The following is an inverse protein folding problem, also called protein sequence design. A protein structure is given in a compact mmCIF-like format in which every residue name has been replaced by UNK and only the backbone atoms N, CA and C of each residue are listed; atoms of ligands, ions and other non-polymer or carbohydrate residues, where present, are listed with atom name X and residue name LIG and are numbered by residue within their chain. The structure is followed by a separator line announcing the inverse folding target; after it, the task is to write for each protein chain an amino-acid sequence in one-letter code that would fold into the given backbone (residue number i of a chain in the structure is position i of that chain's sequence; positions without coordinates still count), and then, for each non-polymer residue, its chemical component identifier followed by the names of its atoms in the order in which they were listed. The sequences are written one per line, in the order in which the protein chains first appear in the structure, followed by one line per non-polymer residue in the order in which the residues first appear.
data_IF_992769557069
#
_entry.id   IF_992769557069
#
_cell.length_a   1.000
_cell.length_b   1.000
_cell.length_c   1.000
_cell.angle_alpha   90.00
_cell.angle_beta   90.00
_cell.angle_gamma   90.00
#
_symmetry.space_group_name_H-M   'P 1'
#
loop_
_entity.id
_entity.type
_entity.pdbx_description
1 polymer ?
#
# COMPACT_ATOMS: atom_id res chain seq x y z
N UNK A 1 35.44 14.95 4.90
CA UNK A 1 34.28 15.08 3.78
C UNK A 1 34.14 13.48 3.28
N UNK A 2 34.86 12.43 3.33
CA UNK A 2 34.37 10.89 3.22
C UNK A 2 33.23 10.46 4.54
N UNK A 3 33.28 10.76 5.75
CA UNK A 3 32.63 9.95 6.55
C UNK A 3 31.00 10.23 6.49
N UNK A 4 30.60 11.42 5.79
CA UNK A 4 29.23 11.68 5.80
C UNK A 4 28.68 10.95 4.64
N UNK A 5 29.50 10.49 3.54
CA UNK A 5 28.41 10.10 2.34
C UNK A 5 28.59 8.79 2.86
N UNK A 6 29.61 8.53 3.20
CA UNK A 6 29.98 6.64 3.84
C UNK A 6 28.62 6.26 4.71
N UNK A 7 28.21 7.29 5.77
CA UNK A 7 27.49 6.87 6.68
C UNK A 7 25.91 7.14 5.99
N UNK A 8 25.97 7.88 5.35
CA UNK A 8 24.54 7.92 4.28
C UNK A 8 24.08 7.07 3.50
N UNK A 9 25.07 6.23 2.95
CA UNK A 9 25.22 4.98 1.93
C UNK A 9 24.70 4.02 3.02
N UNK A 10 25.88 4.01 3.98
CA UNK A 10 25.50 2.38 5.09
C UNK A 10 23.56 1.92 5.49
N UNK A 11 23.32 3.88 5.72
CA UNK A 11 22.27 3.78 6.82
C UNK A 11 21.13 4.08 5.17
N UNK A 12 21.45 3.97 4.00
CA UNK A 12 20.35 3.47 3.50
C UNK A 12 20.65 2.50 2.61
N UNK A 13 21.39 2.09 2.61
CA UNK A 13 21.34 0.68 2.07
C UNK A 13 21.07 -0.34 3.60
N UNK A 14 21.48 -0.09 4.63
CA UNK A 14 20.42 -1.11 5.71
C UNK A 14 19.12 -0.67 5.54
N UNK A 15 18.35 0.38 5.18
CA UNK A 15 16.81 0.26 4.85
C UNK A 15 16.42 -0.40 3.66
N UNK A 16 17.37 -0.37 2.63
CA UNK A 16 16.92 -0.99 1.13
C UNK A 16 17.00 -2.59 1.68
N UNK A 17 18.06 -3.06 2.62
CA UNK A 17 18.36 -4.37 2.63
C UNK A 17 17.25 -5.14 3.67
N UNK A 18 16.60 -4.16 4.05
CA UNK A 18 15.47 -4.54 5.20
C UNK A 18 14.52 -4.72 4.67
N UNK A 19 14.11 -3.24 3.30
CA UNK A 19 12.93 -3.69 2.83
C UNK A 19 12.92 -4.87 1.65
N UNK A 20 14.05 -5.18 1.04
CA UNK A 20 14.33 -6.25 0.11
C UNK A 20 14.32 -7.80 0.80
N UNK A 21 14.46 -8.05 1.78
CA UNK A 21 14.35 -9.06 2.90
C UNK A 21 12.63 -9.17 3.38
N UNK A 22 12.33 -8.16 3.86
CA UNK A 22 10.69 -8.05 3.98
C UNK A 22 10.04 -8.47 2.49
N UNK A 23 10.38 -8.25 1.80
CA UNK A 23 9.53 -8.31 0.24
C UNK A 23 9.96 -9.78 -0.16
N UNK A 24 11.13 -10.39 -0.33
CA UNK A 24 11.90 -12.02 -0.33
C UNK A 24 10.56 -12.63 0.80
N UNK A 25 10.50 -12.05 1.89
CA UNK A 25 9.78 -13.47 2.89
C UNK A 25 8.45 -13.01 2.64
N UNK A 26 7.60 -12.23 2.09
CA UNK A 26 6.25 -12.05 1.77
C UNK A 26 6.11 -13.12 0.24
N UNK A 27 6.79 -12.57 -0.86
CA UNK A 27 6.72 -12.97 -2.20
C UNK A 27 6.96 -15.00 -1.71
N UNK A 28 7.64 -15.34 -0.91
CA UNK A 28 8.30 -16.83 -0.88
C UNK A 28 6.73 -17.33 -0.63
N UNK A 29 5.57 -16.66 -0.19
CA UNK A 29 4.58 -17.59 0.27
C UNK A 29 4.38 -17.77 1.74
N UNK A 30 5.48 -18.13 2.07
CA UNK A 30 5.65 -18.59 3.52
C UNK A 30 4.85 -18.23 4.99
N UNK A 31 4.34 -16.94 4.48
CA UNK A 31 3.13 -16.29 5.55
C UNK A 31 1.82 -16.63 4.88
N UNK A 32 1.24 -16.90 5.35
CA UNK A 32 -0.40 -16.86 5.41
C UNK A 32 -1.32 -15.94 4.94
N UNK A 33 -0.84 -15.09 4.44
CA UNK A 33 -1.58 -13.69 4.17
C UNK A 33 -2.94 -13.82 3.30
N UNK A 34 -3.32 -15.02 3.09
CA UNK A 34 -4.48 -15.51 2.15
C UNK A 34 -5.54 -15.53 3.41
N UNK A 35 -6.14 -14.51 3.53
CA UNK A 35 -7.72 -14.10 4.63
C UNK A 35 -8.61 -14.88 3.31
N UNK A 36 -8.44 -15.89 3.05
CA UNK A 36 -10.01 -16.42 2.73
C UNK A 36 -11.16 -15.74 2.80
N UNK A 37 -10.73 -14.76 0.85
CA UNK A 37 -11.81 -14.25 0.14
C UNK A 37 -11.48 -14.86 -1.02
N UNK A 38 -12.13 -16.50 -1.44
CA UNK A 38 -12.11 -17.06 -2.67
C UNK A 38 -13.04 -16.35 -3.64
N UNK A 39 -13.46 -14.99 -3.24
CA UNK A 39 -14.71 -14.30 -4.16
C UNK A 39 -13.49 -13.69 -5.81
N UNK A 40 -13.36 -14.85 -6.35
CA UNK A 40 -12.74 -14.56 -7.56
C UNK A 40 -13.96 -12.80 -8.22
N UNK A 41 -12.40 -12.18 -8.60
CA UNK A 41 -12.62 -10.95 -8.99
C UNK A 41 -13.60 -11.02 -10.31
N UNK A 42 -14.71 -10.93 -10.71
CA UNK A 42 -15.32 -11.75 -12.25
C UNK A 42 -14.69 -10.75 -13.42
N UNK A 43 -13.08 -10.08 -13.19
CA UNK A 43 -12.57 -9.70 -14.40
C UNK A 43 -11.46 -10.59 -14.61
N UNK A 44 -11.28 -11.93 -14.66
CA UNK A 44 -9.98 -12.82 -14.95
C UNK A 44 -8.49 -12.01 -14.52
N UNK A 45 -8.37 -11.21 -13.69
CA UNK A 45 -6.90 -10.97 -13.26
C UNK A 45 -6.99 -10.76 -11.87
N UNK A 46 -6.98 -11.69 -10.94
CA UNK A 46 -7.17 -11.69 -9.78
C UNK A 46 -5.35 -11.48 -9.22
N UNK A 47 -5.00 -10.45 -8.88
CA UNK A 47 -3.84 -9.84 -8.78
C UNK A 47 -2.87 -11.00 -7.64
N UNK A 48 -2.04 -11.19 -6.98
CA UNK A 48 -1.05 -12.37 -6.48
C UNK A 48 -1.37 -11.42 -4.44
N UNK A 49 -2.05 -12.54 -3.99
CA UNK A 49 -2.43 -12.31 -2.80
C UNK A 49 -1.24 -11.18 -2.12
N UNK A 50 -0.52 -11.40 -2.60
CA UNK A 50 0.97 -10.91 -1.66
C UNK A 50 0.93 -9.44 -2.11
N UNK A 51 0.67 -9.32 -3.19
CA UNK A 51 1.09 -8.00 -4.13
C UNK A 51 0.89 -6.48 -3.03
N UNK A 52 -0.22 -6.58 -2.47
CA UNK A 52 -0.49 -5.47 -1.60
C UNK A 52 -0.03 -5.28 0.01
N UNK A 53 0.51 -6.56 -0.11
CA UNK A 53 1.66 -6.37 1.06
C UNK A 53 2.83 -6.22 1.04
N UNK A 54 3.21 -6.84 -0.48
CA UNK A 54 4.96 -5.99 -0.97
C UNK A 54 4.83 -4.81 -1.28
N UNK A 55 3.59 -3.95 -1.90
CA UNK A 55 3.24 -2.64 -1.88
C UNK A 55 3.56 -1.66 -0.78
N UNK A 56 2.84 -2.31 0.21
CA UNK A 56 3.65 -1.75 1.33
C UNK A 56 4.06 -1.50 2.15
N UNK A 57 5.13 -2.78 1.87
CA UNK A 57 6.56 -2.53 2.74
C UNK A 57 7.41 -1.67 1.76
N UNK A 58 6.93 -1.72 0.39
CA UNK A 58 7.65 -0.58 -0.54
C UNK A 58 7.42 0.50 0.10
N UNK A 59 6.10 1.08 -0.15
CA UNK A 59 5.79 2.55 0.18
C UNK A 59 6.32 2.93 1.87
N UNK A 60 6.83 2.08 3.06
CA UNK A 60 6.80 2.34 4.10
C UNK A 60 8.24 2.61 4.05
N UNK A 61 9.20 1.80 3.36
CA UNK A 61 11.11 1.92 2.87
C UNK A 61 11.27 2.96 2.05
N UNK A 62 9.59 3.48 0.97
CA UNK A 62 10.02 5.28 0.66
C UNK A 62 9.89 6.19 1.33
N UNK A 63 8.42 6.11 2.27
CA UNK A 63 8.40 7.26 3.51
C UNK A 63 9.01 7.32 4.42
N UNK A 64 9.70 5.86 4.53
CA UNK A 64 11.40 6.53 5.93
C UNK A 64 12.37 6.96 5.44
N UNK A 65 12.51 6.46 4.11
CA UNK A 65 13.91 7.19 3.07
C UNK A 65 13.61 8.62 2.56
N UNK A 66 12.28 9.24 2.64
CA UNK A 66 11.99 10.27 2.01
C UNK A 66 11.98 11.18 3.09
N UNK A 67 11.54 10.89 4.95
CA UNK A 67 11.74 11.36 5.49
C UNK A 67 13.22 11.49 6.37
N UNK A 68 13.99 10.40 6.06
CA UNK A 68 15.75 10.85 6.27
C UNK A 68 16.25 12.06 5.37
N UNK A 69 15.90 11.78 4.53
CA UNK A 69 16.25 12.71 2.94
C UNK A 69 16.26 14.11 3.51
N UNK A 70 14.48 14.25 4.06
CA UNK A 70 14.47 15.44 4.72
C UNK A 70 15.11 16.14 5.67
N UNK A 71 15.10 15.63 6.77
CA UNK A 71 15.67 15.52 7.64
C UNK A 71 17.00 16.49 7.84
N UNK A 72 18.10 15.46 6.92
CA UNK A 72 19.08 16.20 6.40
C UNK A 72 19.37 17.15 5.34
N UNK A 73 18.64 17.02 4.41
CA UNK A 73 18.27 18.56 4.08
C UNK A 73 18.26 19.46 4.59
N UNK A 74 17.08 19.64 5.25
CA UNK A 74 16.69 20.48 6.12
C UNK A 74 17.88 21.30 7.30
N UNK A 75 19.05 20.38 7.36
CA UNK A 75 20.35 20.58 8.37
C UNK A 75 21.18 21.48 7.13
N UNK A 76 21.66 20.31 6.32
CA UNK A 76 23.07 20.57 5.16
C UNK A 76 22.58 21.03 4.36
N UNK A 77 21.45 21.52 3.70
CA UNK A 77 20.98 22.10 2.89
C UNK A 77 21.38 21.71 1.56
N UNK A 78 22.19 20.79 1.33
CA UNK A 78 22.43 19.96 0.04
C UNK A 78 21.37 19.20 -0.64
N UNK A 79 21.37 19.64 -1.59
CA UNK A 79 20.35 19.22 -3.12
C UNK A 79 20.00 17.68 -3.39
N UNK A 80 21.37 17.33 -3.00
CA UNK A 80 21.35 15.93 -3.16
C UNK A 80 20.43 14.99 -2.39
N UNK A 81 20.04 15.60 -0.93
CA UNK A 81 19.13 15.07 0.17
C UNK A 81 17.85 15.56 -0.71
N UNK A 82 17.57 16.54 -0.97
CA UNK A 82 15.99 17.07 -1.43
C UNK A 82 15.56 16.22 -2.50
N UNK A 83 16.48 15.69 -3.64
CA UNK A 83 16.29 14.64 -4.97
C UNK A 83 15.85 13.59 -4.75
N UNK A 84 16.78 13.05 -3.68
CA UNK A 84 16.48 11.77 -2.67
C UNK A 84 15.21 11.55 -1.88
N UNK A 85 14.26 13.00 -1.13
CA UNK A 85 13.51 12.87 -0.81
C UNK A 85 12.51 13.54 -1.65
N UNK A 86 12.73 13.73 -3.18
CA UNK A 86 11.63 13.47 -4.32
C UNK A 86 11.10 12.44 -4.56
N UNK A 87 12.31 12.32 -4.80
CA UNK A 87 12.21 10.83 -5.82
C UNK A 87 11.47 9.28 -4.74
N UNK A 88 11.79 9.69 -3.52
CA UNK A 88 11.36 8.86 -2.64
C UNK A 88 9.52 8.81 -2.42
N UNK A 89 9.29 10.36 -1.84
CA UNK A 89 7.94 10.93 -2.12
C UNK A 89 6.96 10.15 -3.05
N UNK A 90 7.43 10.47 -4.03
CA UNK A 90 6.88 9.78 -5.59
C UNK A 90 6.37 8.58 -5.43
N UNK A 91 7.28 7.32 -4.92
CA UNK A 91 6.99 6.19 -4.86
C UNK A 91 6.43 6.02 -3.68
N UNK A 92 6.34 6.52 -2.70
CA UNK A 92 5.52 6.28 -1.52
C UNK A 92 3.91 7.22 -2.03
N UNK A 93 3.73 8.14 -2.16
CA UNK A 93 2.71 8.22 -2.87
C UNK A 93 1.90 7.74 -3.73
N UNK A 94 2.47 6.90 -5.14
CA UNK A 94 2.22 6.52 -5.89
C UNK A 94 1.47 5.06 -5.19
N UNK A 95 3.12 4.55 -4.40
CA UNK A 95 2.31 3.51 -3.84
C UNK A 95 0.60 3.35 -2.90
N UNK A 96 0.97 4.43 -1.97
CA UNK A 96 -0.27 4.93 -0.97
C UNK A 96 -1.42 4.93 -1.71
N UNK A 97 -1.46 5.44 -3.09
CA UNK A 97 -2.58 5.52 -4.41
C UNK A 97 -2.90 3.88 -4.14
N UNK A 98 -1.94 3.41 -4.70
CA UNK A 98 -1.97 1.62 -5.51
C UNK A 98 -2.89 1.26 -3.54
N UNK A 99 -2.29 1.16 -2.67
CA UNK A 99 -3.30 0.43 -1.72
C UNK A 99 -4.55 1.37 -1.17
N UNK A 100 -4.82 2.50 -1.81
CA UNK A 100 -6.07 3.40 -0.89
C UNK A 100 -7.29 2.90 -2.75
N UNK A 101 -6.81 2.84 -3.81
CA UNK A 101 -7.82 3.51 -4.45
C UNK A 101 -7.70 1.74 -5.72
N UNK A 102 -6.31 1.47 -5.39
CA UNK A 102 -6.25 0.53 -6.47
C UNK A 102 -7.08 -1.35 -6.18
N UNK A 103 -7.10 -0.88 -4.66
CA UNK A 103 -7.75 -2.23 -3.78
C UNK A 103 -9.14 -2.30 -4.56
N UNK A 104 -9.84 -3.18 -5.34
CA UNK A 104 -11.13 -3.54 -5.27
C UNK A 104 -11.72 -4.27 -4.30
N UNK A 105 -11.37 -4.13 -3.16
CA UNK A 105 -12.08 -4.90 -2.05
C UNK A 105 -14.32 -4.72 -2.36
N UNK A 106 -14.78 -5.09 -3.11
CA UNK A 106 -16.07 -4.63 -3.15
C UNK A 106 -16.74 -5.48 -1.75
N UNK A 107 -17.06 -4.48 -0.88
CA UNK A 107 -18.25 -4.67 0.84
C UNK A 107 -19.09 -5.65 0.09
N UNK A 108 -18.83 -6.83 0.03
CA UNK A 108 -20.09 -7.97 -0.21
C UNK A 108 -20.52 -8.91 1.04
N UNK A 109 -21.73 -9.15 0.86
CA UNK A 109 -22.49 -9.52 2.19
C UNK A 109 -22.25 -10.93 1.53
N UNK A 110 -21.64 -11.66 3.15
CA UNK A 110 -21.13 -13.25 2.59
C UNK A 110 -22.30 -14.26 2.09
N UNK A 111 -23.52 -13.80 2.33
CA UNK A 111 -24.55 -14.53 2.49
C UNK A 111 -25.48 -14.35 0.95
N UNK A 112 -25.57 -13.24 1.37
CA UNK A 112 -26.81 -12.33 0.10
C UNK A 112 -26.51 -12.26 -0.91
N UNK A 113 -24.67 -11.99 -0.89
CA UNK A 113 -23.88 -11.54 -2.28
C UNK A 113 -24.68 -10.03 -2.53
N UNK A 114 -25.46 -9.34 -1.50
CA UNK A 114 -25.24 -7.78 -1.53
C UNK A 114 -24.55 -7.04 -1.67
N UNK A 115 -24.04 -6.08 -2.14
CA UNK A 115 -23.09 -4.82 -1.59
C UNK A 115 -23.66 -4.26 -0.98
N UNK A 116 -22.85 -4.24 0.16
CA UNK A 116 -22.91 -3.38 1.49
C UNK A 116 -22.57 -1.82 1.31
N UNK A 117 -21.61 -1.96 0.42
CA UNK A 117 -21.30 -0.29 0.80
C UNK A 117 -22.64 0.72 0.09
N UNK A 118 -23.57 0.43 -0.84
CA UNK A 118 -24.85 0.85 -0.70
C UNK A 118 -25.90 1.49 0.33
N UNK A 119 -25.86 3.01 0.37
CA UNK A 119 -27.10 3.25 1.12
C UNK A 119 -28.05 3.59 0.77
N UNK A 120 -29.35 3.70 1.45
CA UNK A 120 -30.51 4.56 1.10
C UNK A 120 -30.75 5.94 1.93
N UNK A 121 -29.49 6.45 2.45
CA UNK A 121 -29.53 7.69 3.18
C UNK A 121 -28.75 8.42 2.16
N UNK A 122 -28.88 9.92 2.42
CA UNK A 122 -30.54 10.65 2.71
C UNK A 122 -31.16 10.64 1.81
N UNK A 123 -31.08 9.46 0.95
CA UNK A 123 -32.08 9.68 -0.14
C UNK A 123 -32.75 8.19 -0.74
N UNK A 124 -33.89 8.23 -1.04
CA UNK A 124 -34.31 6.93 -1.02
C UNK A 124 -33.67 5.74 -2.15
N UNK A 125 -33.25 4.79 -1.65
CA UNK A 125 -32.24 4.14 -2.95
C UNK A 125 -32.54 2.14 -2.99
N UNK A 126 -33.80 2.12 -3.62
CA UNK A 126 -34.18 0.98 -3.91
C UNK A 126 -33.12 -0.33 -4.64
N UNK A 127 -31.86 0.23 -5.09
CA UNK A 127 -31.00 -1.00 -4.62
C UNK A 127 -29.99 -0.98 -3.65
N UNK A 128 -30.37 -0.03 -2.13
CA UNK A 128 -29.67 -0.51 -1.21
C UNK A 128 -29.11 -1.41 -0.35
N UNK A 129 -28.63 -1.89 0.01
CA UNK A 129 -28.32 -3.04 0.76
C UNK A 129 -29.33 -3.63 1.82
N UNK A 130 -30.12 -2.35 2.82
CA UNK A 130 -31.15 -2.84 3.43
C UNK A 130 -32.29 -2.96 2.78
N UNK A 131 -32.82 -1.98 1.64
CA UNK A 131 -33.62 -2.24 0.52
C UNK A 131 -33.92 -3.80 -0.12
N UNK A 132 -32.82 -4.31 -0.61
CA UNK A 132 -32.68 -5.85 -1.20
C UNK A 132 -32.87 -6.81 0.07
N UNK A 133 -31.88 -6.64 1.18
CA UNK A 133 -32.31 -7.39 2.35
C UNK A 133 -33.57 -7.71 2.67
N UNK A 134 -34.53 -6.19 3.09
CA UNK A 134 -35.86 -6.20 3.33
C UNK A 134 -36.59 -6.99 2.51
N UNK A 135 -36.70 -6.94 0.82
CA UNK A 135 -37.02 -7.49 -0.28
C UNK A 135 -36.73 -9.26 -0.43
N UNK A 136 -36.22 -9.85 0.14
CA UNK A 136 -36.16 -11.16 0.70
C UNK A 136 -37.13 -12.02 1.73
#
# INVERSE_FOLDING_TARGET
MCAALETYFARSLGFALLALGLIVIILSGVLPLDTSSDEASSDGTTPSPYASAAVLISMLHHASTAFYCYGWFAWTRETGYLLGCVGSAIFATFALYCIMFASDKAMTSRYHKFDQSTSGFPFKNSQSYRAKKKAL
#
